data_IF_764666646031
#
_entry.id   IF_764666646031
#
_cell.length_a   1.000
_cell.length_b   1.000
_cell.length_c   1.000
_cell.angle_alpha   90.00
_cell.angle_beta   90.00
_cell.angle_gamma   90.00
#
_symmetry.space_group_name_H-M   'P 1'
#
loop_
_entity.id
_entity.type
_entity.pdbx_description
1 polymer ?
#
# COMPACT_ATOMS: atom_id res chain seq x y z
N UNK A 1 -30.49 3.19 -5.50
CA UNK A 1 -30.20 4.17 -6.55
C UNK A 1 -28.87 5.10 -6.25
N UNK A 2 -27.88 5.22 -7.12
CA UNK A 2 -26.35 5.30 -6.93
C UNK A 2 -26.64 7.15 -6.24
N UNK A 3 -26.12 7.52 -5.16
CA UNK A 3 -25.87 9.00 -4.39
C UNK A 3 -24.76 9.58 -5.60
N UNK A 4 -25.09 10.50 -5.45
CA UNK A 4 -23.91 11.60 -5.93
C UNK A 4 -24.19 13.03 -5.04
N UNK A 5 -22.90 12.91 -4.79
CA UNK A 5 -21.89 13.73 -3.56
C UNK A 5 -21.38 14.64 -4.05
N UNK A 6 -21.57 15.65 -3.80
CA UNK A 6 -20.30 16.63 -4.20
C UNK A 6 -18.92 16.33 -3.89
N UNK A 7 -17.91 16.91 -4.35
CA UNK A 7 -16.61 16.63 -4.05
C UNK A 7 -15.95 16.98 -1.92
N UNK A 8 -16.52 17.50 -1.61
CA UNK A 8 -16.65 18.23 -0.39
C UNK A 8 -17.61 17.29 0.30
N UNK A 9 -18.22 16.51 0.02
CA UNK A 9 -19.42 15.73 0.92
C UNK A 9 -18.72 14.29 0.70
N UNK A 10 -17.93 13.96 -0.72
CA UNK A 10 -17.38 12.84 -0.65
C UNK A 10 -16.00 12.37 0.83
N UNK A 11 -15.04 13.97 0.30
CA UNK A 11 -14.27 13.71 1.33
C UNK A 11 -14.86 13.80 2.88
N UNK A 12 -15.53 14.71 3.30
CA UNK A 12 -15.73 14.27 4.83
C UNK A 12 -16.58 13.18 5.15
N UNK A 13 -17.07 12.26 4.17
CA UNK A 13 -17.83 10.98 4.28
C UNK A 13 -16.54 9.80 4.57
N UNK A 14 -15.51 10.41 3.72
CA UNK A 14 -14.26 9.08 3.72
C UNK A 14 -13.35 9.61 4.68
N UNK A 15 -13.36 10.55 5.68
CA UNK A 15 -13.16 10.72 7.07
C UNK A 15 -13.79 10.53 7.89
N UNK A 16 -15.16 10.41 7.58
CA UNK A 16 -16.16 9.86 8.64
C UNK A 16 -15.69 8.19 8.57
N UNK A 17 -15.18 7.11 7.45
CA UNK A 17 -15.19 5.98 7.57
C UNK A 17 -13.62 5.60 7.65
N UNK A 18 -12.74 6.61 7.77
CA UNK A 18 -11.87 6.41 8.21
C UNK A 18 -11.56 6.73 9.75
N UNK A 19 -12.02 7.21 9.78
CA UNK A 19 -12.06 7.51 12.08
C UNK A 19 -11.27 8.73 11.74
N UNK A 20 -10.72 9.46 11.15
CA UNK A 20 -9.66 10.27 11.37
C UNK A 20 -9.65 11.31 10.12
N UNK A 21 -9.17 12.42 9.96
CA UNK A 21 -8.62 13.53 8.87
C UNK A 21 -7.94 12.98 7.82
N UNK A 22 -8.41 13.15 6.96
CA UNK A 22 -7.05 12.80 5.58
C UNK A 22 -6.24 13.71 4.81
N UNK A 23 -5.01 13.74 4.82
CA UNK A 23 -4.18 14.95 4.60
C UNK A 23 -4.57 15.49 3.16
N UNK A 24 -4.71 16.49 2.34
CA UNK A 24 -4.52 16.55 1.00
C UNK A 24 -4.11 15.95 0.26
N UNK A 25 -2.60 16.14 0.77
CA UNK A 25 -1.88 14.68 -0.37
C UNK A 25 -2.04 13.53 -0.40
N UNK A 26 -2.88 12.59 1.04
CA UNK A 26 -3.38 11.02 1.18
C UNK A 26 -4.05 11.52 -0.04
N UNK A 27 -5.47 12.20 -0.01
CA UNK A 27 -6.36 12.03 -0.97
C UNK A 27 -6.12 12.29 -2.54
N UNK A 28 -5.22 12.96 -3.09
CA UNK A 28 -4.60 13.39 -3.99
C UNK A 28 -4.43 11.76 -4.41
N UNK A 29 -3.32 11.01 -3.70
CA UNK A 29 -2.94 9.42 -4.05
C UNK A 29 -3.96 8.60 -4.05
N UNK A 30 -4.93 8.55 -3.23
CA UNK A 30 -5.89 7.56 -2.99
C UNK A 30 -7.08 7.65 -3.78
N UNK A 31 -7.75 8.77 -4.14
CA UNK A 31 -8.78 8.92 -5.14
C UNK A 31 -8.64 8.76 -6.27
N UNK A 32 -7.83 8.88 -7.07
CA UNK A 32 -7.33 7.88 -8.17
C UNK A 32 -7.61 6.56 -8.41
N UNK A 33 -6.93 5.74 -7.80
CA UNK A 33 -7.17 4.59 -7.29
C UNK A 33 -8.94 3.78 -6.70
N UNK A 34 -9.03 4.59 -5.91
CA UNK A 34 -10.66 4.30 -5.55
C UNK A 34 -11.61 4.18 -6.58
N UNK A 35 -11.54 5.47 -7.04
CA UNK A 35 -12.12 5.77 -8.21
C UNK A 35 -12.36 3.84 -9.52
N UNK A 36 -10.88 4.46 -10.26
CA UNK A 36 -10.22 3.05 -10.58
C UNK A 36 -10.93 2.00 -10.65
N UNK A 37 -10.27 1.66 -8.87
CA UNK A 37 -11.45 0.35 -8.59
C UNK A 37 -12.67 0.24 -8.44
N UNK A 38 -13.43 1.72 -8.24
CA UNK A 38 -14.68 1.79 -8.14
C UNK A 38 -15.33 1.12 -9.41
N UNK A 39 -14.63 1.39 -10.78
CA UNK A 39 -14.92 1.27 -12.02
C UNK A 39 -15.26 0.07 -12.18
N UNK A 40 -14.17 -1.04 -12.10
CA UNK A 40 -14.00 -1.79 -12.22
C UNK A 40 -14.99 -3.35 -11.28
N UNK A 41 -15.31 -2.82 -10.24
CA UNK A 41 -16.21 -3.31 -9.50
C UNK A 41 -17.55 -3.17 -10.07
N UNK A 42 -18.10 -1.54 -10.40
CA UNK A 42 -19.62 -1.88 -10.88
C UNK A 42 -19.55 -2.06 -12.58
N UNK A 43 -18.10 -2.43 -13.41
CA UNK A 43 -18.36 -2.67 -14.63
C UNK A 43 -18.40 -4.57 -14.28
N UNK A 44 -17.67 -4.87 -13.28
CA UNK A 44 -17.60 -6.93 -12.96
C UNK A 44 -18.86 -7.02 -12.96
N UNK A 45 -19.59 -5.96 -11.70
CA UNK A 45 -21.05 -6.49 -10.95
C UNK A 45 -22.25 -6.09 -11.88
N UNK A 46 -21.52 -5.39 -12.71
CA UNK A 46 -23.23 -4.60 -13.74
C UNK A 46 -24.19 -3.91 -12.57
N UNK A 47 -23.47 -3.17 -11.48
CA UNK A 47 -24.05 -2.44 -10.72
C UNK A 47 -23.33 -1.10 -11.04
N UNK A 48 -24.13 0.08 -10.35
CA UNK A 48 -23.60 1.82 -9.80
C UNK A 48 -23.40 2.24 -8.51
N UNK A 49 -22.66 1.42 -7.48
CA UNK A 49 -22.67 2.02 -6.13
C UNK A 49 -22.34 3.50 -5.80
N UNK A 50 -22.10 4.44 -7.21
CA UNK A 50 -22.29 5.29 -6.55
C UNK A 50 -20.97 6.27 -5.62
N UNK A 51 -21.46 7.38 -5.19
CA UNK A 51 -20.36 8.29 -4.35
C UNK A 51 -20.10 7.55 -2.69
N UNK A 52 -21.15 7.33 -2.32
CA UNK A 52 -21.44 6.70 -0.71
C UNK A 52 -20.20 5.56 -0.64
N UNK A 53 -19.68 4.55 -1.70
CA UNK A 53 -19.11 3.98 -1.93
C UNK A 53 -18.18 4.43 -2.27
N UNK A 54 -17.89 5.47 -2.98
CA UNK A 54 -16.73 5.54 -3.30
C UNK A 54 -15.64 6.45 -2.09
N UNK A 55 -16.66 6.98 -1.17
CA UNK A 55 -15.83 7.80 0.27
C UNK A 55 -15.58 6.32 0.96
N UNK A 56 -15.97 4.96 1.24
CA UNK A 56 -15.74 3.71 1.50
C UNK A 56 -14.13 3.79 0.82
N UNK A 57 -14.31 3.41 -0.60
CA UNK A 57 -12.75 3.19 -1.21
C UNK A 57 -11.36 4.00 -0.44
N UNK A 58 -11.94 5.20 -0.91
CA UNK A 58 -10.73 6.18 -0.41
C UNK A 58 -10.39 5.73 0.79
N UNK A 59 -11.19 5.45 2.35
CA UNK A 59 -10.81 5.54 2.93
C UNK A 59 -9.92 4.02 3.54
N UNK A 60 -10.71 3.14 2.12
CA UNK A 60 -9.94 1.76 2.67
C UNK A 60 -8.22 2.14 1.77
N UNK A 61 -8.09 2.95 1.11
CA UNK A 61 -7.08 3.33 0.19
C UNK A 61 -6.15 3.66 1.21
N UNK A 62 -6.54 5.01 1.45
CA UNK A 62 -5.65 6.03 2.60
C UNK A 62 -5.24 4.76 3.83
N UNK A 63 -6.00 4.10 4.20
CA UNK A 63 -5.16 3.15 5.58
C UNK A 63 -4.62 1.97 4.89
N UNK A 64 -4.49 1.35 3.21
CA UNK A 64 -3.49 0.30 3.00
C UNK A 64 -2.01 1.16 2.55
N UNK A 65 -2.26 2.49 1.85
CA UNK A 65 -1.43 3.31 2.01
C UNK A 65 -0.22 3.65 2.78
N UNK A 66 -0.84 3.78 4.33
CA UNK A 66 0.01 4.49 5.59
C UNK A 66 0.23 3.06 6.05
N UNK A 67 -0.59 1.87 5.54
CA UNK A 67 -0.07 0.22 6.10
C UNK A 67 1.10 0.34 5.60
N UNK A 68 1.02 0.42 4.16
CA UNK A 68 2.37 -0.08 2.88
C UNK A 68 3.25 0.64 3.41
N UNK A 69 3.36 2.20 3.44
CA UNK A 69 4.52 2.74 4.21
C UNK A 69 5.24 2.90 5.23
N UNK A 70 3.95 2.20 6.21
CA UNK A 70 5.14 1.78 7.54
C UNK A 70 5.78 0.43 7.70
N UNK A 71 5.42 -0.43 6.80
CA UNK A 71 6.17 -1.80 6.55
C UNK A 71 6.93 -1.94 5.98
N UNK A 72 7.18 -0.87 4.67
CA UNK A 72 8.64 -0.54 4.15
C UNK A 72 9.22 0.28 4.68
N UNK A 73 9.11 0.91 5.39
CA UNK A 73 9.88 1.77 6.76
C UNK A 73 10.19 0.76 7.84
N UNK A 74 9.41 0.00 8.77
CA UNK A 74 10.60 -1.25 9.74
C UNK A 74 10.84 -1.70 8.68
N UNK A 75 11.00 -2.51 7.64
CA UNK A 75 11.74 -3.55 6.27
C UNK A 75 13.00 -2.96 6.49
N UNK A 76 13.17 -1.27 5.77
CA UNK A 76 14.54 -0.69 5.55
C UNK A 76 14.72 -0.85 6.97
N UNK A 77 15.05 -0.23 8.29
CA UNK A 77 14.84 -0.30 9.43
C UNK A 77 15.42 -1.68 9.99
N UNK A 78 15.02 -2.84 9.61
CA UNK A 78 15.50 -3.89 10.16
C UNK A 78 16.39 -4.19 8.83
N UNK A 79 16.37 -4.04 8.07
CA UNK A 79 17.46 -4.11 6.84
C UNK A 79 18.66 -3.52 7.46
N UNK A 80 18.87 -1.96 8.00
CA UNK A 80 19.94 -1.17 8.36
C UNK A 80 20.64 -1.78 9.11
N UNK A 81 19.75 -2.39 10.63
CA UNK A 81 19.88 -3.32 12.03
C UNK A 81 21.18 -4.17 11.58
N UNK A 82 20.80 -5.23 10.70
CA UNK A 82 21.58 -6.49 9.62
C UNK A 82 22.61 -6.63 9.67
N UNK A 83 22.83 -4.93 8.70
CA UNK A 83 24.05 -4.84 7.89
C UNK A 83 25.35 -4.49 9.23
N UNK A 84 24.23 -3.19 9.86
CA UNK A 84 25.53 -2.67 10.99
C UNK A 84 25.73 -4.14 11.83
N UNK A 85 25.12 -5.45 12.10
CA UNK A 85 25.73 -6.20 12.85
C UNK A 85 26.79 -7.54 12.10
N UNK A 86 26.22 -7.61 11.13
CA UNK A 86 27.32 -8.77 9.85
C UNK A 86 28.62 -7.85 9.68
N UNK A 87 28.63 -6.14 10.12
CA UNK A 87 29.75 -5.45 9.92
C UNK A 87 31.18 -5.86 10.50
N UNK A 88 30.84 -6.38 11.53
CA UNK A 88 31.53 -7.03 12.96
C UNK A 88 31.95 -8.22 13.23
N UNK A 89 32.09 -9.41 11.85
CA UNK A 89 31.89 -10.71 12.08
C UNK A 89 32.88 -11.29 10.59
N UNK A 90 33.72 -9.88 10.51
CA UNK A 90 34.52 -10.56 9.55
C UNK A 90 35.40 -11.28 9.45
N UNK A 91 35.57 -12.29 10.07
CA UNK A 91 36.89 -13.24 10.48
C UNK A 91 36.65 -14.41 10.26
N UNK A 92 35.91 -15.28 9.05
CA UNK A 92 36.12 -16.50 9.18
C UNK A 92 36.24 -16.74 7.37
N UNK A 93 37.65 -17.44 7.28
CA UNK A 93 38.22 -17.94 5.84
C UNK A 93 37.53 -18.64 5.13
N UNK A 94 36.78 -18.29 4.07
CA UNK A 94 36.16 -19.04 2.85
C UNK A 94 37.20 -19.80 2.55
N UNK A 95 36.91 -21.12 2.90
CA UNK A 95 37.17 -22.21 2.29
C UNK A 95 37.51 -22.45 0.61
N UNK A 96 38.35 -23.00 -0.33
CA UNK A 96 38.30 -23.22 -1.80
C UNK A 96 36.88 -23.83 -2.33
N UNK A 97 36.59 -23.40 -2.92
CA UNK A 97 35.07 -24.20 -3.94
C UNK A 97 35.84 -25.05 -4.21
N UNK A 98 35.54 -26.57 -4.53
CA UNK A 98 35.42 -27.79 -5.35
C UNK A 98 35.34 -27.51 -6.50
N UNK A 99 36.15 -27.93 -7.45
CA UNK A 99 36.01 -27.98 -8.92
C UNK A 99 35.14 -29.08 -9.13
N UNK A 100 34.36 -28.41 -9.96
CA UNK A 100 33.03 -29.05 -11.21
C UNK A 100 33.40 -30.39 -11.37
N UNK A 101 33.03 -31.84 -11.52
CA UNK A 101 33.42 -33.19 -12.20
C UNK A 101 33.19 -33.06 -13.73
N UNK A 102 34.11 -33.42 -14.02
CA UNK A 102 33.53 -33.92 -15.62
C UNK A 102 32.62 -34.18 -16.22
N UNK A 103 31.82 -33.47 -17.45
CA UNK A 103 30.74 -34.29 -18.14
C UNK A 103 31.23 -35.66 -18.76
N UNK A 104 30.65 -36.75 -18.38
CA UNK A 104 30.72 -37.44 -19.16
C UNK A 104 29.99 -37.37 -20.98
#
# INVERSE_FOLDING_TARGET
>A
MATRLSSVEIYDLAEEYLGAPIAPEEMLEAEPYARHKLSLINEREGTDHGDDYLAILIAETVRANAFSAFTLALCDLLRDDTENQTGQENGIKKEPHPKARPST
#
